data_IF_651188920650
#
_entry.id   IF_651188920650
#
_cell.length_a   1.000
_cell.length_b   1.000
_cell.length_c   1.000
_cell.angle_alpha   90.00
_cell.angle_beta   90.00
_cell.angle_gamma   90.00
#
_symmetry.space_group_name_H-M   'P 1'
#
loop_
_entity.id
_entity.type
_entity.pdbx_description
1 polymer ?
#
# COMPACT_ATOMS: atom_id res chain seq x y z
N UNK A 1 -10.59 -22.87 90.24
CA UNK A 1 -9.80 -21.78 89.49
C UNK A 1 -9.54 -22.05 88.28
N UNK A 2 -10.07 -20.78 87.16
CA UNK A 2 -11.02 -21.06 85.69
C UNK A 2 -10.08 -20.32 84.71
N UNK A 3 -9.48 -21.73 84.38
CA UNK A 3 -8.34 -21.03 83.23
C UNK A 3 -8.83 -20.36 81.75
N UNK A 4 -9.16 -18.88 81.28
CA UNK A 4 -9.43 -18.62 80.10
C UNK A 4 -8.46 -18.50 79.21
N UNK A 5 -9.04 -19.84 78.30
CA UNK A 5 -8.21 -19.46 76.62
C UNK A 5 -8.73 -18.56 75.78
N UNK A 6 -7.89 -17.68 75.83
CA UNK A 6 -7.93 -16.49 74.78
C UNK A 6 -7.75 -17.02 73.03
N UNK A 7 -9.04 -17.49 71.93
CA UNK A 7 -8.84 -18.13 70.93
C UNK A 7 -8.38 -16.54 70.12
N UNK A 8 -7.22 -16.68 69.20
CA UNK A 8 -6.59 -15.44 68.87
C UNK A 8 -6.73 -16.21 67.33
N UNK A 9 -8.11 -15.58 66.38
CA UNK A 9 -8.52 -15.32 64.86
C UNK A 9 -7.68 -14.47 64.28
N UNK A 10 -6.46 -14.86 63.93
CA UNK A 10 -5.63 -14.38 62.72
C UNK A 10 -6.77 -14.83 61.41
N UNK A 11 -7.14 -13.08 60.59
CA UNK A 11 -7.68 -13.48 59.70
C UNK A 11 -7.06 -12.73 58.75
N UNK A 12 -6.54 -14.00 57.82
CA UNK A 12 -5.70 -13.72 56.87
C UNK A 12 -6.68 -13.21 55.47
N UNK A 13 -6.41 -12.40 55.38
CA UNK A 13 -7.07 -11.70 54.25
C UNK A 13 -6.09 -11.54 52.77
N UNK A 14 -6.46 -13.16 52.31
CA UNK A 14 -5.34 -13.31 51.08
C UNK A 14 -6.41 -12.07 49.95
N UNK A 15 -5.56 -11.30 49.72
CA UNK A 15 -5.66 -10.43 48.50
C UNK A 15 -5.47 -11.11 47.34
N UNK A 16 -6.30 -11.51 46.59
CA UNK A 16 -5.84 -12.44 45.07
C UNK A 16 -5.88 -11.10 44.32
N UNK A 17 -4.85 -10.59 43.66
CA UNK A 17 -4.66 -10.24 42.35
C UNK A 17 -4.29 -10.76 41.36
N UNK A 18 -6.16 -10.95 41.09
CA UNK A 18 -6.24 -11.43 39.86
C UNK A 18 -5.38 -10.28 38.75
N UNK A 19 -4.09 -10.17 38.17
CA UNK A 19 -3.85 -10.38 36.70
C UNK A 19 -4.51 -10.18 35.61
N UNK A 20 -5.54 -9.20 35.64
CA UNK A 20 -6.12 -9.36 34.09
C UNK A 20 -4.70 -8.86 33.40
N UNK A 21 -4.71 -9.81 33.10
CA UNK A 21 -3.76 -9.15 31.43
C UNK A 21 -4.88 -8.81 31.04
N UNK A 22 -5.00 -7.47 30.71
CA UNK A 22 -5.70 -6.62 30.24
C UNK A 22 -5.23 -6.21 28.61
N UNK A 23 -5.64 -7.18 27.92
CA UNK A 23 -5.60 -7.17 26.52
C UNK A 23 -5.72 -5.97 26.13
N UNK A 24 -4.71 -5.44 25.81
CA UNK A 24 -5.22 -3.95 25.35
C UNK A 24 -5.97 -4.06 24.53
N UNK A 25 -6.84 -3.44 24.17
CA UNK A 25 -7.95 -3.48 23.28
C UNK A 25 -7.46 -2.90 22.17
N UNK A 26 -7.24 -3.47 20.61
CA UNK A 26 -6.69 -3.09 19.81
C UNK A 26 -7.65 -1.82 19.54
N UNK A 27 -7.12 -0.61 18.89
CA UNK A 27 -7.37 0.57 18.14
C UNK A 27 -7.66 0.68 17.04
N UNK A 28 -7.41 -0.13 16.17
CA UNK A 28 -7.58 -0.08 14.62
C UNK A 28 -8.83 -0.40 14.18
N UNK A 29 -9.56 -0.13 13.91
CA UNK A 29 -10.90 -0.33 13.26
C UNK A 29 -10.89 -0.27 12.01
N UNK A 30 -9.95 0.67 11.21
CA UNK A 30 -9.95 0.61 9.87
C UNK A 30 -8.73 0.07 9.49
N UNK A 31 -8.20 -0.62 7.75
CA UNK A 31 -7.23 -0.69 7.00
C UNK A 31 -7.41 -0.31 5.86
N UNK A 32 -5.90 0.44 5.70
CA UNK A 32 -5.96 0.51 4.11
C UNK A 32 -4.86 0.01 3.48
N UNK A 33 -5.06 -0.95 2.90
CA UNK A 33 -3.90 -1.51 2.09
C UNK A 33 -3.71 -0.61 0.79
N UNK A 34 -2.28 -0.13 0.39
CA UNK A 34 -2.11 0.90 -0.36
C UNK A 34 -0.83 0.02 -1.35
N UNK A 35 -0.79 0.01 -2.37
CA UNK A 35 0.26 -0.64 -3.40
C UNK A 35 -0.05 0.47 -4.52
N UNK A 36 1.53 0.51 -5.00
CA UNK A 36 2.39 1.30 -5.81
C UNK A 36 3.40 0.11 -6.63
N UNK A 37 2.50 -0.06 -7.76
CA UNK A 37 2.88 -1.02 -8.32
C UNK A 37 4.07 -0.86 -9.04
N UNK A 38 5.04 -1.89 -8.74
CA UNK A 38 6.54 -2.00 -9.58
C UNK A 38 7.21 -1.03 -8.77
N UNK A 39 7.42 0.16 -7.79
CA UNK A 39 7.77 1.04 -7.35
C UNK A 39 9.20 0.12 -6.47
N UNK A 40 10.30 0.09 -7.34
CA UNK A 40 11.09 -0.33 -6.67
C UNK A 40 12.01 0.22 -4.86
N UNK A 41 12.69 -0.74 -4.25
CA UNK A 41 13.02 -0.11 -3.16
C UNK A 41 14.34 0.60 -3.51
N UNK A 42 15.19 0.80 -3.94
CA UNK A 42 15.77 1.39 -4.52
C UNK A 42 15.31 3.08 -3.80
N UNK A 43 14.39 3.57 -5.39
CA UNK A 43 13.43 5.06 -4.81
C UNK A 43 13.08 5.14 -3.60
N UNK A 44 12.43 4.05 -3.11
CA UNK A 44 11.78 4.13 -1.44
C UNK A 44 13.10 4.94 -0.45
N UNK A 45 14.48 3.93 -0.31
CA UNK A 45 15.49 4.32 0.31
C UNK A 45 16.75 4.85 0.24
N UNK A 46 16.64 5.54 -1.69
CA UNK A 46 17.47 6.11 -1.92
C UNK A 46 17.38 7.74 -2.62
N UNK A 47 16.22 7.32 -2.56
CA UNK A 47 15.79 8.17 -3.73
C UNK A 47 16.40 8.18 -5.30
N UNK A 48 16.36 9.48 -5.90
CA UNK A 48 16.22 8.74 -7.57
C UNK A 48 17.56 8.30 -7.31
N UNK A 49 17.89 7.96 -8.75
CA UNK A 49 19.18 6.53 -9.17
C UNK A 49 19.69 8.06 -10.36
N UNK A 50 20.98 8.52 -9.45
CA UNK A 50 22.09 9.10 -10.53
C UNK A 50 22.09 8.84 -11.95
N UNK A 51 22.59 7.64 -11.91
CA UNK A 51 22.81 6.89 -12.90
C UNK A 51 21.61 6.76 -14.17
N UNK A 52 20.29 7.19 -13.75
CA UNK A 52 19.50 7.59 -14.51
C UNK A 52 18.88 8.61 -14.87
N UNK A 53 19.08 9.69 -14.08
CA UNK A 53 18.61 10.90 -14.53
C UNK A 53 19.60 11.45 -15.69
N UNK A 54 19.24 10.61 -17.06
CA UNK A 54 19.87 11.09 -18.22
C UNK A 54 18.83 10.58 -19.05
N UNK A 55 18.67 11.56 -20.69
CA UNK A 55 18.41 10.74 -21.26
C UNK A 55 18.50 9.19 -21.93
N UNK A 56 20.04 9.30 -21.76
CA UNK A 56 20.83 7.03 -22.37
C UNK A 56 20.73 6.72 -21.22
N UNK A 57 20.29 7.06 -19.83
CA UNK A 57 20.18 5.33 -19.39
C UNK A 57 18.43 5.55 -18.56
N UNK A 58 18.38 6.78 -18.21
CA UNK A 58 16.73 6.62 -18.00
C UNK A 58 15.93 7.34 -18.87
N UNK A 59 15.93 7.65 -20.11
CA UNK A 59 15.23 8.14 -21.01
C UNK A 59 13.90 9.08 -20.67
N UNK A 60 14.69 9.76 -20.53
CA UNK A 60 14.21 11.10 -19.66
C UNK A 60 14.30 12.20 -20.57
N UNK A 61 13.12 13.14 -20.95
CA UNK A 61 12.67 13.86 -21.47
C UNK A 61 13.03 15.23 -20.57
N UNK A 62 12.39 15.42 -19.53
CA UNK A 62 12.49 16.40 -18.60
C UNK A 62 13.95 16.76 -18.30
N UNK A 63 14.20 17.78 -18.37
CA UNK A 63 15.86 18.92 -18.20
C UNK A 63 16.06 18.02 -17.11
N UNK A 64 17.61 16.92 -16.98
CA UNK A 64 18.27 16.58 -15.98
C UNK A 64 18.38 17.74 -14.90
N UNK A 65 18.22 19.03 -15.36
CA UNK A 65 19.08 20.11 -14.19
C UNK A 65 17.47 20.67 -13.04
N UNK A 66 16.31 20.26 -14.19
CA UNK A 66 14.94 20.61 -13.38
C UNK A 66 14.66 19.09 -12.17
N UNK A 67 15.16 18.26 -12.84
CA UNK A 67 14.58 16.97 -12.57
C UNK A 67 15.83 16.37 -10.80
N UNK A 68 17.08 17.18 -11.43
CA UNK A 68 17.75 17.29 -9.80
C UNK A 68 17.57 18.26 -8.98
N UNK A 69 16.95 19.11 -9.19
CA UNK A 69 16.35 20.54 -8.50
C UNK A 69 15.30 19.89 -7.28
N UNK A 70 14.02 18.77 -8.24
CA UNK A 70 13.21 18.55 -7.63
C UNK A 70 13.93 17.24 -6.63
N UNK A 71 14.79 16.43 -7.28
CA UNK A 71 14.61 14.59 -6.75
C UNK A 71 15.74 14.75 -6.27
N UNK A 72 17.18 15.55 -6.29
CA UNK A 72 18.26 15.34 -6.25
C UNK A 72 18.97 15.55 -4.81
N UNK A 73 19.57 14.61 -4.06
CA UNK A 73 20.24 15.46 -3.06
C UNK A 73 21.77 14.57 -2.64
N UNK A 74 22.57 15.24 -2.98
CA UNK A 74 24.14 14.17 -2.61
C UNK A 74 23.62 13.18 -1.12
N UNK A 75 23.11 13.81 0.05
CA UNK A 75 22.67 13.03 0.95
C UNK A 75 21.56 12.21 0.42
N UNK A 76 21.70 10.59 0.55
CA UNK A 76 20.72 9.44 -0.19
C UNK A 76 19.62 9.95 1.16
N UNK A 77 19.89 10.44 2.19
CA UNK A 77 18.35 10.35 3.13
C UNK A 77 17.76 11.82 3.33
N UNK A 78 17.92 12.68 2.66
CA UNK A 78 17.48 14.02 1.97
C UNK A 78 16.75 13.81 0.84
N UNK A 79 17.78 12.81 -0.38
CA UNK A 79 17.37 12.81 -1.65
C UNK A 79 15.77 11.97 -1.23
N UNK A 80 15.42 10.74 -0.88
CA UNK A 80 14.80 10.16 -0.71
C UNK A 80 13.33 10.80 0.31
N UNK A 81 13.51 11.72 1.21
CA UNK A 81 12.78 12.22 1.40
C UNK A 81 12.21 13.59 0.82
N UNK A 82 12.80 14.43 -0.56
CA UNK A 82 12.70 15.00 -1.39
C UNK A 82 11.17 14.04 -2.79
N UNK A 83 11.86 12.98 -2.89
CA UNK A 83 11.31 11.91 -3.69
C UNK A 83 9.94 11.69 -2.73
N UNK A 84 9.82 11.08 -1.55
CA UNK A 84 8.71 10.73 -0.89
C UNK A 84 8.64 11.45 0.84
N UNK A 85 8.20 12.82 0.60
CA UNK A 85 8.03 13.13 2.00
C UNK A 85 7.33 13.16 3.13
N UNK A 86 6.06 12.04 2.90
CA UNK A 86 4.96 11.80 3.79
C UNK A 86 5.99 10.53 4.18
N UNK A 87 6.06 10.14 3.25
CA UNK A 87 6.68 9.06 3.67
C UNK A 87 7.93 8.35 4.96
N UNK A 88 9.00 9.35 4.48
CA UNK A 88 10.09 9.84 5.57
C UNK A 88 9.24 10.77 6.43
N UNK A 89 8.71 11.76 6.25
CA UNK A 89 8.70 12.49 7.44
C UNK A 89 7.07 12.16 8.30
N UNK A 90 6.70 11.83 7.99
CA UNK A 90 5.08 10.81 8.93
C UNK A 90 5.06 9.56 9.34
N UNK A 91 4.94 8.65 8.26
CA UNK A 91 5.05 7.27 8.25
C UNK A 91 6.41 6.91 9.12
N UNK A 92 7.25 7.13 8.26
CA UNK A 92 8.59 6.77 9.38
C UNK A 92 8.78 7.24 10.64
N UNK A 93 8.07 8.60 11.34
CA UNK A 93 8.27 8.62 12.23
C UNK A 93 7.12 7.97 13.65
N UNK A 94 6.18 7.56 12.76
CA UNK A 94 4.48 7.12 13.57
C UNK A 94 4.72 5.42 13.30
N UNK A 95 5.24 4.89 12.47
CA UNK A 95 5.26 3.63 12.39
C UNK A 95 6.77 2.89 12.24
N UNK A 96 6.45 2.16 10.78
CA UNK A 96 7.98 1.00 10.65
C UNK A 96 7.39 0.71 9.08
N UNK A 97 9.39 0.86 8.62
CA UNK A 97 9.56 0.43 7.34
C UNK A 97 10.40 -0.43 7.07
N UNK A 98 10.34 -1.36 6.22
CA UNK A 98 10.76 -2.85 6.07
C UNK A 98 11.30 -2.75 4.62
N UNK A 99 12.64 -3.57 4.38
CA UNK A 99 12.80 -3.59 2.91
C UNK A 99 13.76 -2.99 2.43
N UNK A 100 14.88 -2.09 3.28
CA UNK A 100 15.81 -1.69 2.95
C UNK A 100 17.37 -2.43 3.11
N UNK A 101 17.45 -3.29 1.75
CA UNK A 101 18.58 -4.10 1.97
C UNK A 101 20.17 -3.47 2.09
N UNK A 102 20.03 -1.92 2.24
CA UNK A 102 21.72 -1.80 2.34
C UNK A 102 21.60 -1.82 3.82
N UNK A 103 20.19 -2.17 4.90
CA UNK A 103 20.40 -2.12 6.39
C UNK A 103 19.95 -3.61 6.90
N UNK A 104 20.38 -4.63 5.68
CA UNK A 104 19.95 -6.10 6.25
C UNK A 104 18.34 -5.87 6.15
N UNK A 105 17.62 -5.39 6.02
CA UNK A 105 16.24 -5.34 6.02
C UNK A 105 15.61 -5.83 4.62
N UNK A 106 15.23 -7.20 4.94
CA UNK A 106 14.31 -8.19 3.75
C UNK A 106 13.40 -8.43 3.83
N UNK A 107 12.57 -7.95 2.39
CA UNK A 107 11.53 -8.19 2.13
C UNK A 107 11.07 -7.92 1.03
N UNK A 108 10.64 -9.77 0.48
CA UNK A 108 10.00 -10.43 -1.06
C UNK A 108 9.13 -10.54 -1.30
N UNK A 109 9.08 -10.70 -2.27
CA UNK A 109 7.61 -12.19 -2.67
C UNK A 109 8.38 -13.03 -2.84
N UNK A 110 7.67 -14.38 -2.60
CA UNK A 110 7.60 -15.53 -2.46
C UNK A 110 7.35 -16.26 -3.50
N UNK A 111 6.14 -15.95 -4.42
CA UNK A 111 5.31 -16.78 -5.70
C UNK A 111 6.85 -17.28 -6.52
N UNK A 112 8.13 -16.85 -6.66
CA UNK A 112 9.15 -16.99 -7.62
C UNK A 112 8.64 -16.66 -9.26
N UNK A 113 7.62 -15.61 -9.30
CA UNK A 113 7.14 -15.22 -10.82
C UNK A 113 7.70 -13.63 -10.47
N UNK A 114 7.20 -13.05 -9.50
CA UNK A 114 8.00 -12.07 -9.42
C UNK A 114 7.12 -10.71 -10.76
N UNK A 115 5.86 -10.68 -10.86
CA UNK A 115 5.02 -9.71 -11.46
C UNK A 115 3.83 -9.82 -10.86
N UNK A 116 2.70 -8.63 -11.70
CA UNK A 116 1.89 -8.23 -10.88
C UNK A 116 0.84 -9.47 -10.29
N UNK A 117 -0.04 -9.86 -11.33
CA UNK A 117 -1.03 -11.09 -10.59
C UNK A 117 -0.60 -11.99 -9.65
N UNK A 118 0.79 -12.23 -9.97
CA UNK A 118 1.10 -13.57 -8.40
C UNK A 118 1.32 -12.76 -7.47
N UNK A 119 1.78 -11.63 -7.58
CA UNK A 119 2.15 -10.57 -6.52
C UNK A 119 0.98 -9.94 -5.70
N UNK A 120 -0.06 -9.97 -6.14
CA UNK A 120 -0.99 -9.58 -5.90
C UNK A 120 -1.83 -10.28 -4.99
N UNK A 121 -1.70 -11.91 -6.13
CA UNK A 121 -2.31 -12.86 -5.24
C UNK A 121 -1.47 -13.20 -3.88
N UNK A 122 -1.00 -13.50 -3.77
CA UNK A 122 0.21 -13.53 -2.62
C UNK A 122 0.30 -12.53 -1.72
N UNK A 123 0.07 -11.75 -1.52
CA UNK A 123 -0.11 -10.67 -0.72
C UNK A 123 -2.16 -10.48 -0.40
N UNK A 124 -2.76 -10.63 -0.86
CA UNK A 124 -4.09 -10.56 -0.46
C UNK A 124 -4.28 -11.92 -0.21
N UNK A 125 -3.77 -13.22 -0.39
CA UNK A 125 -4.33 -14.35 0.19
C UNK A 125 -3.21 -14.99 1.28
N UNK A 126 -2.22 -14.20 1.42
CA UNK A 126 -1.04 -14.72 2.11
C UNK A 126 -0.22 -16.09 1.76
N UNK A 127 -0.05 -16.35 0.58
CA UNK A 127 0.52 -17.63 0.12
C UNK A 127 0.50 -17.52 -1.79
N UNK A 128 1.47 -17.61 -1.94
CA UNK A 128 1.82 -17.83 -3.64
C UNK A 128 0.78 -18.95 -3.88
N UNK A 129 0.40 -18.89 -5.70
CA UNK A 129 -0.29 -19.80 -5.90
C UNK A 129 0.17 -19.97 -7.44
N UNK A 130 0.85 -21.21 -8.02
CA UNK A 130 1.89 -21.81 -8.87
C UNK A 130 0.53 -21.87 -10.14
N UNK A 131 -0.69 -21.71 -9.91
CA UNK A 131 -1.86 -22.15 -10.80
C UNK A 131 -1.53 -20.55 -12.03
N UNK A 132 -1.54 -19.23 -10.81
CA UNK A 132 -1.64 -17.81 -11.43
C UNK A 132 -0.01 -17.70 -11.45
N UNK A 133 0.16 -17.82 -13.03
CA UNK A 133 1.52 -17.50 -13.85
C UNK A 133 1.61 -16.66 -14.77
N UNK A 134 0.39 -15.65 -15.11
CA UNK A 134 0.28 -15.02 -16.34
C UNK A 134 -0.34 -13.56 -15.41
N UNK A 135 -0.64 -12.64 -16.33
CA UNK A 135 -1.34 -11.05 -15.78
C UNK A 135 -2.84 -11.47 -16.34
N UNK A 136 -2.47 -11.92 -17.46
CA UNK A 136 -3.98 -12.76 -18.09
C UNK A 136 -4.89 -13.81 -17.66
N UNK A 137 -4.28 -14.18 -15.96
CA UNK A 137 -4.96 -15.34 -15.73
C UNK A 137 -6.33 -15.03 -15.42
N UNK A 138 -7.56 -14.35 -15.70
CA UNK A 138 -8.60 -14.51 -15.10
C UNK A 138 -9.04 -14.79 -14.08
N UNK A 139 -10.47 -15.29 -13.48
CA UNK A 139 -10.87 -14.80 -12.27
C UNK A 139 -9.98 -15.96 -10.90
N UNK A 140 -9.56 -14.82 -10.03
CA UNK A 140 -8.87 -15.77 -9.19
C UNK A 140 -9.61 -16.93 -8.22
N UNK A 141 -9.22 -18.11 -8.34
CA UNK A 141 -9.85 -19.12 -7.37
C UNK A 141 -9.96 -18.65 -5.91
N UNK A 142 -8.70 -17.98 -5.37
CA UNK A 142 -8.29 -17.86 -4.03
C UNK A 142 -8.96 -17.06 -3.75
N UNK A 143 -9.54 -17.44 -1.88
CA UNK A 143 -10.21 -16.26 -1.38
C UNK A 143 -9.32 -15.59 -0.63
N UNK A 144 -9.75 -13.84 -1.34
CA UNK A 144 -8.96 -13.04 -0.84
C UNK A 144 -9.33 -12.72 0.55
N UNK A 145 -8.50 -11.85 1.45
CA UNK A 145 -8.97 -11.48 2.65
C UNK A 145 -9.55 -10.15 2.95
N UNK A 146 -9.75 -9.36 1.79
CA UNK A 146 -11.00 -8.71 1.16
C UNK A 146 -12.35 -9.43 1.34
N UNK A 147 -12.03 -10.26 0.27
CA UNK A 147 -13.66 -10.81 0.41
C UNK A 147 -14.43 -11.96 1.69
N UNK A 148 -12.79 -12.48 2.31
CA UNK A 148 -13.06 -13.54 3.52
C UNK A 148 -14.07 -12.33 4.92
N UNK A 149 -13.82 -11.10 4.50
CA UNK A 149 -13.64 -10.20 5.50
C UNK A 149 -15.03 -9.49 5.13
N UNK A 150 -15.62 -9.04 3.57
CA UNK A 150 -16.85 -9.25 2.73
C UNK A 150 -18.09 -10.10 3.76
N UNK A 151 -17.69 -11.31 4.45
CA UNK A 151 -18.79 -11.95 4.65
C UNK A 151 -19.04 -12.21 5.58
N UNK A 152 -18.23 -11.24 6.80
CA UNK A 152 -18.72 -10.89 7.96
C UNK A 152 -19.90 -9.73 8.06
N UNK A 153 -21.31 -10.02 9.17
CA UNK A 153 -22.10 -8.92 8.77
C UNK A 153 -21.54 -7.67 8.71
N UNK A 154 -20.70 -7.49 9.80
CA UNK A 154 -20.10 -6.42 10.74
C UNK A 154 -19.47 -5.42 9.43
N UNK A 155 -18.49 -6.12 8.08
CA UNK A 155 -18.07 -5.07 7.28
C UNK A 155 -18.29 -5.58 5.98
N UNK A 156 -19.41 -6.08 5.69
CA UNK A 156 -20.13 -6.31 4.36
C UNK A 156 -21.05 -4.95 4.06
N UNK A 157 -20.24 -5.02 2.89
CA UNK A 157 -20.49 -3.26 2.39
C UNK A 157 -20.16 -2.26 2.83
N UNK A 158 -18.45 -2.27 3.55
CA UNK A 158 -17.62 -1.90 4.20
C UNK A 158 -16.14 -2.22 3.46
N UNK A 159 -16.28 -2.75 3.02
CA UNK A 159 -14.82 -3.30 1.97
C UNK A 159 -15.44 -3.02 0.86
N UNK A 160 -14.22 -2.50 0.11
CA UNK A 160 -13.53 -1.76 -1.48
C UNK A 160 -12.51 -1.71 -1.89
N UNK A 161 -12.50 -2.08 -3.19
CA UNK A 161 -11.21 -2.32 -4.08
C UNK A 161 -11.56 -0.67 -5.31
N UNK A 162 -10.44 0.39 -5.05
CA UNK A 162 -9.85 1.16 -6.54
C UNK A 162 -8.40 0.87 -6.67
N UNK A 163 -8.47 0.55 -8.07
CA UNK A 163 -7.21 -0.01 -8.55
C UNK A 163 -7.38 0.76 -10.01
N UNK A 164 -6.00 1.18 -10.37
CA UNK A 164 -6.04 1.61 -11.80
C UNK A 164 -6.14 0.34 -13.03
N UNK A 165 -5.94 -0.23 -12.48
CA UNK A 165 -5.88 -1.55 -13.41
C UNK A 165 -6.60 -2.41 -13.57
N UNK A 166 -7.62 -2.51 -14.72
CA UNK A 166 -9.09 -3.88 -14.84
C UNK A 166 -9.19 -4.80 -14.69
N UNK A 167 -7.95 -5.43 -14.34
CA UNK A 167 -7.76 -7.02 -13.97
C UNK A 167 -7.61 -7.15 -12.62
N UNK A 168 -7.98 -5.78 -11.72
CA UNK A 168 -8.34 -6.36 -10.21
C UNK A 168 -9.13 -6.50 -10.18
N UNK A 169 -10.72 -7.07 -11.33
CA UNK A 169 -11.55 -7.29 -11.16
C UNK A 169 -11.89 -8.96 -11.41
N UNK A 170 -10.30 -9.49 -11.67
CA UNK A 170 -10.26 -10.35 -12.00
C UNK A 170 -9.27 -11.28 -10.54
N UNK A 171 -8.27 -10.49 -10.16
CA UNK A 171 -7.69 -10.57 -8.98
C UNK A 171 -8.74 -10.76 -7.27
N UNK A 172 -9.88 -9.87 -7.40
CA UNK A 172 -10.80 -9.93 -6.75
C UNK A 172 -11.70 -10.90 -6.53
N UNK A 173 -11.45 -11.00 -8.08
CA UNK A 173 -12.89 -12.47 -8.43
C UNK A 173 -14.17 -11.18 -8.54
N UNK A 174 -14.97 -10.00 -9.43
CA UNK A 174 -15.49 -9.44 -8.53
C UNK A 174 -16.87 -9.76 -9.02
N UNK A 175 -17.12 -10.99 -9.65
CA UNK A 175 -18.55 -12.06 -9.39
C UNK A 175 -19.05 -12.61 -8.40
N UNK A 176 -17.77 -13.66 -7.89
CA UNK A 176 -17.58 -14.02 -6.52
C UNK A 176 -17.71 -13.39 -4.83
N UNK A 177 -16.86 -12.02 -5.64
CA UNK A 177 -16.28 -11.51 -3.82
C UNK A 177 -17.62 -9.95 -3.72
N UNK A 178 -18.23 -10.03 -4.86
CA UNK A 178 -19.14 -8.94 -4.88
C UNK A 178 -18.91 -7.57 -4.20
N UNK A 179 -17.63 -7.38 -3.96
CA UNK A 179 -17.16 -6.17 -3.24
C UNK A 179 -17.61 -4.78 -3.76
N UNK A 180 -17.45 -4.14 -3.21
CA UNK A 180 -17.23 -2.50 -3.97
C UNK A 180 -16.37 -2.10 -4.93
N UNK A 181 -16.44 -2.13 -6.07
CA UNK A 181 -14.94 -1.74 -6.80
C UNK A 181 -15.31 -0.84 -7.92
N UNK A 182 -13.75 -0.37 -8.04
CA UNK A 182 -13.71 0.62 -9.00
C UNK A 182 -12.20 0.66 -9.59
N UNK A 183 -11.89 -0.46 -10.75
CA UNK A 183 -11.17 -0.59 -11.81
C UNK A 183 -11.00 -0.12 -13.09
N UNK A 184 -9.47 0.25 -13.25
CA UNK A 184 -9.59 0.64 -14.95
C UNK A 184 -10.08 1.45 -15.17
N UNK A 185 -10.50 1.81 -16.35
CA UNK A 185 -11.21 2.81 -17.45
C UNK A 185 -13.08 2.86 -17.13
N UNK A 186 -13.37 2.11 -15.69
CA UNK A 186 -14.90 1.87 -15.59
C UNK A 186 -15.04 3.03 -14.70
N UNK A 187 -16.29 3.41 -15.45
CA UNK A 187 -16.77 4.54 -14.59
C UNK A 187 -17.97 4.30 -13.10
N UNK A 188 -17.77 5.77 -12.06
CA UNK A 188 -19.02 4.90 -11.59
C UNK A 188 -20.09 4.35 -12.06
N UNK A 189 -20.80 3.37 -11.59
CA UNK A 189 -22.10 2.36 -11.48
C UNK A 189 -23.11 3.24 -10.93
N UNK A 190 -23.52 4.03 -10.44
CA UNK A 190 -24.18 4.92 -9.78
C UNK A 190 -24.77 5.54 -11.32
N UNK A 191 -26.54 6.05 -10.62
CA UNK A 191 -27.61 6.84 -11.44
C UNK A 191 -27.24 7.88 -11.27
N UNK A 192 -27.35 8.93 -9.90
CA UNK A 192 -27.24 10.08 -9.72
C UNK A 192 -25.87 10.58 -9.18
N UNK A 193 -25.18 11.11 -10.47
CA UNK A 193 -23.81 11.36 -10.48
C UNK A 193 -24.25 12.68 -10.16
N UNK A 194 -23.30 13.21 -9.12
CA UNK A 194 -22.86 14.76 -8.71
C UNK A 194 -22.21 15.41 -9.97
N UNK A 195 -22.62 16.64 -9.97
CA UNK A 195 -21.19 17.75 -10.72
C UNK A 195 -20.05 17.05 -10.73
N UNK A 196 -19.46 16.64 -9.82
CA UNK A 196 -18.27 16.48 -9.76
C UNK A 196 -17.73 15.43 -10.48
N UNK A 197 -18.71 14.03 -10.63
CA UNK A 197 -18.48 12.99 -10.83
C UNK A 197 -18.84 13.23 -12.26
N UNK A 198 -19.86 14.17 -12.64
CA UNK A 198 -20.05 14.41 -14.49
C UNK A 198 -18.69 14.89 -15.13
N UNK A 199 -18.19 15.80 -14.51
CA UNK A 199 -16.85 16.50 -15.43
C UNK A 199 -15.98 15.10 -15.13
N UNK A 200 -15.60 14.57 -14.03
CA UNK A 200 -14.83 13.04 -14.08
C UNK A 200 -15.33 11.95 -15.25
N UNK A 201 -16.75 12.37 -15.30
CA UNK A 201 -16.39 11.19 -16.70
C UNK A 201 -16.25 11.37 -17.88
N UNK A 202 -17.15 13.02 -17.93
CA UNK A 202 -16.81 13.67 -19.38
C UNK A 202 -14.64 13.58 -19.39
N UNK A 203 -14.00 14.24 -18.19
CA UNK A 203 -12.55 13.21 -18.58
C UNK A 203 -11.98 12.21 -18.80
N UNK A 204 -12.48 10.99 -18.33
CA UNK A 204 -12.41 10.23 -18.48
C UNK A 204 -12.46 9.73 -20.02
N UNK A 205 -13.81 10.06 -20.75
CA UNK A 205 -14.31 9.76 -22.19
C UNK A 205 -13.42 10.23 -22.88
N UNK A 206 -12.70 11.66 -22.38
CA UNK A 206 -11.84 12.66 -23.48
C UNK A 206 -10.37 12.46 -23.23
N UNK A 207 -10.06 11.91 -22.26
CA UNK A 207 -8.04 11.92 -22.26
C UNK A 207 -7.51 11.03 -23.29
N UNK A 208 -6.52 11.13 -23.98
CA UNK A 208 -5.65 9.84 -23.91
C UNK A 208 -5.39 9.07 -23.44
N UNK A 209 -5.74 7.94 -23.43
CA UNK A 209 -5.26 6.78 -22.98
C UNK A 209 -3.91 6.28 -23.33
N UNK A 210 -2.77 5.71 -21.88
CA UNK A 210 -1.86 4.63 -22.63
C UNK A 210 -2.06 3.85 -22.80
N UNK A 211 -3.20 2.78 -22.33
CA UNK A 211 -3.38 1.65 -22.68
C UNK A 211 -5.05 1.82 -22.60
N UNK A 212 -5.83 0.96 -22.59
CA UNK A 212 -6.92 0.32 -22.57
C UNK A 212 -7.20 -0.26 -21.19
N UNK A 213 -6.44 -0.45 -20.35
CA UNK A 213 -6.33 -1.15 -19.31
C UNK A 213 -6.35 -0.82 -17.76
N UNK A 214 -5.00 0.36 -18.33
CA UNK A 214 -4.77 1.39 -16.66
C UNK A 214 -5.54 3.26 -16.67
N UNK A 215 -5.94 3.10 -15.75
CA UNK A 215 -6.57 4.29 -15.85
C UNK A 215 -5.36 5.30 -14.74
N UNK A 216 -5.14 6.24 -15.36
CA UNK A 216 -4.01 7.48 -14.52
C UNK A 216 -4.57 7.42 -13.40
N UNK A 217 -3.04 7.00 -12.54
CA UNK A 217 -3.64 7.66 -10.73
C UNK A 217 -4.44 8.26 -10.28
N UNK A 218 -4.32 9.97 -11.17
CA UNK A 218 -5.27 11.04 -10.59
C UNK A 218 -6.57 10.57 -10.79
N UNK A 219 -6.85 10.49 -11.89
CA UNK A 219 -8.33 10.17 -11.85
C UNK A 219 -9.22 8.72 -10.66
N UNK A 220 -7.99 7.95 -10.36
CA UNK A 220 -8.29 7.33 -9.11
C UNK A 220 -8.89 7.73 -7.81
N UNK A 221 -7.74 8.53 -7.71
CA UNK A 221 -7.92 9.27 -6.46
C UNK A 221 -9.24 10.41 -6.02
N UNK A 222 -9.32 10.79 -7.23
CA UNK A 222 -10.50 11.64 -6.66
C UNK A 222 -11.67 10.94 -6.60
N UNK A 223 -12.30 10.30 -6.92
CA UNK A 223 -13.43 9.53 -6.88
C UNK A 223 -13.36 8.53 -5.43
N UNK A 224 -12.06 7.66 -5.40
CA UNK A 224 -11.83 7.51 -3.87
C UNK A 224 -11.94 8.45 -3.01
N UNK A 225 -11.68 9.61 -2.99
CA UNK A 225 -11.67 10.39 -1.40
C UNK A 225 -13.40 10.55 -1.50
N UNK A 226 -13.84 10.94 -2.19
CA UNK A 226 -15.29 11.26 -2.47
C UNK A 226 -15.91 10.00 -1.86
N UNK A 227 -15.66 8.53 -2.49
CA UNK A 227 -16.01 7.63 -1.48
C UNK A 227 -15.81 7.41 -0.24
N UNK A 228 -14.63 7.74 0.11
CA UNK A 228 -14.52 7.22 1.66
C UNK A 228 -15.02 8.53 2.00
N UNK A 229 -14.97 9.79 2.33
CA UNK A 229 -15.86 10.26 2.58
C UNK A 229 -17.24 9.98 2.76
N UNK A 230 -18.27 9.89 1.72
CA UNK A 230 -19.71 9.65 1.93
C UNK A 230 -19.74 8.10 1.98
N UNK A 231 -19.19 6.76 2.32
CA UNK A 231 -19.52 5.83 2.58
C UNK A 231 -18.75 5.28 3.97
N UNK A 232 -17.51 5.64 4.16
CA UNK A 232 -17.23 5.39 5.19
C UNK A 232 -16.43 3.69 5.12
N UNK A 233 -15.75 3.46 4.22
CA UNK A 233 -15.17 1.57 4.33
C UNK A 233 -14.15 1.71 5.22
N UNK A 234 -14.13 0.50 6.03
CA UNK A 234 -13.94 -0.22 7.01
C UNK A 234 -12.40 -0.68 6.33
N UNK A 235 -12.39 -1.38 4.97
CA UNK A 235 -11.25 -1.93 4.55
C UNK A 235 -11.25 -1.83 3.61
N UNK A 236 -9.77 -1.32 3.17
CA UNK A 236 -9.78 -0.25 1.59
C UNK A 236 -8.71 -1.46 0.86
N UNK A 237 -8.36 -1.40 -0.28
CA UNK A 237 -8.03 -1.39 -1.09
C UNK A 237 -7.27 -0.62 -2.05
N UNK A 238 -6.25 -0.23 -2.12
CA UNK A 238 -5.70 1.22 -3.18
C UNK A 238 -4.84 0.37 -4.30
N UNK A 239 -4.99 0.85 -5.69
CA UNK A 239 -3.52 -0.03 -6.57
C UNK A 239 -3.17 1.48 -7.34
N UNK A 240 -2.34 1.99 -7.34
CA UNK A 240 -1.51 2.92 -8.31
C UNK A 240 -0.70 1.67 -9.08
N UNK A 241 -1.08 2.34 -10.35
CA UNK A 241 -0.37 1.45 -11.17
C UNK A 241 1.21 2.47 -12.40
N UNK A 242 0.66 4.17 -12.22
CA UNK A 242 1.63 4.30 -13.23
C UNK A 242 3.14 4.60 -12.77
N UNK A 243 3.66 3.80 -11.64
CA UNK A 243 4.74 3.90 -11.39
C UNK A 243 5.41 2.77 -12.37
N UNK A 244 5.04 1.48 -12.67
CA UNK A 244 4.93 0.18 -13.14
C UNK A 244 5.06 0.48 -14.92
N UNK A 245 3.98 0.87 -15.42
CA UNK A 245 3.65 1.70 -16.58
C UNK A 245 4.65 2.28 -17.12
N UNK A 246 5.47 3.80 -16.09
CA UNK A 246 6.25 4.58 -16.73
C UNK A 246 7.75 3.65 -16.95
N UNK A 247 7.47 2.70 -15.85
CA UNK A 247 9.22 2.30 -16.20
C UNK A 247 9.16 1.29 -17.18
N UNK A 248 7.79 0.23 -17.48
CA UNK A 248 8.54 -0.67 -18.96
C UNK A 248 8.53 0.66 -19.86
N UNK A 249 7.42 2.26 -20.36
CA UNK A 249 8.11 2.95 -20.96
C UNK A 249 9.28 3.49 -20.75
N UNK A 250 10.51 2.75 -20.36
CA UNK A 250 11.92 3.57 -20.21
C UNK A 250 11.41 5.23 -20.00
N UNK A 251 10.71 5.68 -18.98
CA UNK A 251 10.55 7.30 -18.45
C UNK A 251 11.00 7.06 -16.97
N UNK A 252 11.79 7.47 -16.49
CA UNK A 252 12.24 7.21 -15.64
C UNK A 252 12.23 9.32 -14.77
N UNK A 253 12.26 9.71 -15.56
CA UNK A 253 11.06 10.90 -15.09
C UNK A 253 9.87 10.71 -14.49
N UNK A 254 9.16 10.22 -15.11
CA UNK A 254 7.35 10.43 -14.78
C UNK A 254 7.73 9.00 -14.08
N UNK A 255 8.31 7.71 -13.77
CA UNK A 255 8.75 7.24 -12.49
C UNK A 255 8.44 7.93 -10.82
N UNK A 256 9.85 9.01 -10.99
CA UNK A 256 10.11 9.87 -10.57
C UNK A 256 8.78 10.59 -9.67
N UNK A 257 8.09 11.29 -10.51
CA UNK A 257 6.87 12.09 -10.99
C UNK A 257 5.83 11.42 -10.04
N UNK A 258 5.44 10.18 -10.73
CA UNK A 258 4.37 8.89 -9.98
C UNK A 258 4.75 8.64 -9.06
N UNK A 259 5.91 8.41 -8.41
CA UNK A 259 6.57 8.10 -7.16
C UNK A 259 6.11 8.78 -6.35
N UNK A 260 6.41 9.99 -6.33
CA UNK A 260 6.02 11.49 -5.34
C UNK A 260 4.87 11.57 -5.75
N UNK A 261 4.24 11.83 -6.71
CA UNK A 261 2.67 11.68 -6.57
C UNK A 261 1.74 10.77 -5.72
N UNK A 262 2.60 9.36 -5.53
CA UNK A 262 1.60 8.61 -5.15
C UNK A 262 2.15 8.72 -3.37
N UNK A 263 3.06 9.53 -2.95
CA UNK A 263 3.24 9.66 -1.54
C UNK A 263 2.18 11.23 -1.34
N UNK A 264 2.28 11.90 -2.02
CA UNK A 264 1.16 12.96 -2.08
C UNK A 264 -0.45 12.30 -1.95
N UNK A 265 -0.94 11.95 -2.82
CA UNK A 265 -2.18 10.88 -2.78
C UNK A 265 -2.42 10.32 -1.40
N UNK A 266 -0.95 9.22 -0.54
CA UNK A 266 -1.19 8.45 0.58
C UNK A 266 -1.57 9.61 1.74
N UNK A 267 -0.61 10.97 1.32
CA UNK A 267 -0.67 11.92 2.36
C UNK A 267 -2.63 12.49 2.36
N UNK A 268 -3.19 12.88 1.26
CA UNK A 268 -4.29 13.06 1.07
C UNK A 268 -5.27 12.52 1.91
N UNK A 269 -5.34 11.05 1.51
CA UNK A 269 -5.54 9.83 1.71
C UNK A 269 -5.51 10.07 3.52
N UNK A 270 -4.71 9.75 4.17
CA UNK A 270 -4.04 10.23 5.78
C UNK A 270 -5.01 11.14 6.07
N UNK A 271 -5.01 12.73 5.86
CA UNK A 271 -5.22 13.55 6.08
C UNK A 271 -7.07 13.39 6.23
N UNK A 272 -7.62 13.20 4.75
CA UNK A 272 -9.28 12.98 4.79
C UNK A 272 -9.31 12.44 5.98
N UNK A 273 -8.82 10.81 6.33
CA UNK A 273 -9.04 9.74 7.41
C UNK A 273 -9.33 10.30 8.77
N UNK A 274 -8.26 11.25 8.61
CA UNK A 274 -7.78 11.91 9.82
C UNK A 274 -8.84 13.10 10.44
N UNK A 275 -8.89 13.27 9.61
CA UNK A 275 -10.15 14.69 10.12
C UNK A 275 -11.60 13.76 10.15
N UNK A 276 -11.86 12.72 9.77
CA UNK A 276 -13.12 11.85 10.26
C UNK A 276 -13.53 11.18 11.79
N UNK A 277 -14.28 11.46 12.36
CA UNK A 277 -14.24 10.81 13.64
C UNK A 277 -14.40 9.34 13.39
N UNK A 278 -14.61 8.71 12.53
CA UNK A 278 -15.03 7.34 11.97
C UNK A 278 -13.24 6.77 11.98
N UNK A 279 -12.52 7.66 11.38
CA UNK A 279 -11.10 7.27 11.19
C UNK A 279 -10.41 7.59 12.03
N UNK A 280 -10.27 8.84 12.76
CA UNK A 280 -9.07 9.15 13.52
C UNK A 280 -8.54 8.49 14.52
N UNK A 281 -7.23 8.32 14.52
CA UNK A 281 -6.59 7.11 15.51
C UNK A 281 -7.06 5.85 15.42
N UNK A 282 -7.80 5.48 14.46
CA UNK A 282 -8.21 3.92 14.59
C UNK A 282 -8.16 3.22 12.99
N UNK A 283 -6.92 3.83 12.65
CA UNK A 283 -7.03 3.69 10.98
C UNK A 283 -5.76 3.10 11.08
N UNK A 284 -5.11 1.72 10.62
CA UNK A 284 -3.63 1.53 9.70
C UNK A 284 -3.64 1.62 8.76
N UNK A 285 -2.78 2.16 7.76
CA UNK A 285 -2.11 2.15 6.70
C UNK A 285 -0.84 1.30 6.53
N UNK A 286 -0.94 0.38 5.68
CA UNK A 286 0.00 -0.63 4.66
C UNK A 286 0.18 -0.03 3.69
N UNK A 287 1.16 0.10 3.46
CA UNK A 287 2.05 0.90 1.90
C UNK A 287 2.80 0.00 1.49
N UNK A 288 2.88 -0.40 0.38
CA UNK A 288 3.88 -1.26 -0.37
C UNK A 288 4.10 -1.47 -2.07
N UNK A 289 4.89 -2.19 -2.49
CA UNK A 289 4.31 -3.09 -3.78
C UNK A 289 4.42 -4.49 -3.88
N UNK A 290 3.89 -4.69 -5.05
CA UNK A 290 3.19 -6.36 -5.44
C UNK A 290 4.58 -7.13 -5.52
N UNK A 291 5.65 -6.31 -6.59
CA UNK A 291 6.78 -6.76 -7.00
C UNK A 291 8.38 -5.69 -7.12
N UNK A 292 9.53 -5.75 -6.97
CA UNK A 292 10.80 -5.08 -7.45
C UNK A 292 10.39 -5.02 -8.65
N UNK A 293 11.54 -4.65 -9.00
CA UNK A 293 12.33 -4.40 -10.54
C UNK A 293 13.48 -4.63 -10.80
N UNK A 294 14.42 -5.04 -11.82
CA UNK A 294 15.66 -5.26 -11.70
C UNK A 294 16.42 -3.88 -11.30
N UNK A 295 17.94 -4.15 -11.42
CA UNK A 295 18.56 -2.77 -10.25
C UNK A 295 19.71 -2.53 -11.69
N UNK A 296 20.04 -2.71 -12.65
CA UNK A 296 20.79 -2.23 -13.95
C UNK A 296 20.06 -1.17 -14.48
N UNK A 297 21.23 -0.54 -15.34
CA UNK A 297 20.91 0.45 -16.56
C UNK A 297 19.64 0.34 -17.23
N UNK A 298 19.27 -1.03 -17.60
CA UNK A 298 18.44 -1.36 -18.50
C UNK A 298 17.10 -2.25 -17.85
N UNK A 299 17.89 -2.79 -16.93
CA UNK A 299 16.77 -3.85 -16.30
C UNK A 299 16.00 -3.14 -15.30
N UNK A 300 16.40 -2.06 -15.06
CA UNK A 300 14.89 -1.44 -14.49
C UNK A 300 14.05 -1.03 -14.58
N UNK A 301 13.93 -1.06 -16.06
CA UNK A 301 12.40 -1.37 -16.82
C UNK A 301 11.49 -2.34 -16.46
N UNK A 302 12.06 -3.72 -16.18
CA UNK A 302 11.51 -4.86 -16.38
C UNK A 302 11.47 -5.34 -15.11
N UNK A 303 10.18 -6.45 -14.73
CA UNK A 303 10.12 -7.31 -13.90
C UNK A 303 10.35 -8.97 -13.96
N UNK A 304 10.30 -9.52 -13.63
CA UNK A 304 9.73 -10.97 -13.44
C UNK A 304 11.33 -11.75 -12.92
N UNK A 305 10.88 -13.67 -13.76
CA UNK A 305 11.64 -14.07 -13.41
C UNK A 305 13.07 -14.27 -13.72
N UNK A 306 13.32 -13.82 -14.75
CA UNK A 306 14.80 -13.13 -15.77
C UNK A 306 15.47 -12.19 -14.74
N UNK A 307 14.43 -11.12 -13.99
CA UNK A 307 15.33 -10.04 -13.95
C UNK A 307 15.28 -10.04 -12.50
N UNK A 308 16.86 -10.11 -11.85
CA UNK A 308 17.48 -9.82 -10.60
C UNK A 308 17.27 -8.99 -10.21
N UNK A 309 16.53 -9.35 -9.06
CA UNK A 309 16.07 -7.96 -8.00
C UNK A 309 14.52 -7.84 -7.87
N UNK A 310 13.67 -8.19 -8.94
CA UNK A 310 12.02 -8.26 -8.77
C UNK A 310 11.12 -8.92 -7.93
N UNK A 311 11.95 -9.62 -7.17
CA UNK A 311 11.59 -10.55 -5.60
C UNK A 311 11.41 -9.43 -4.71
N UNK A 312 12.65 -8.44 -4.63
CA UNK A 312 12.68 -7.03 -3.21
C UNK A 312 11.32 -6.29 -3.49
N UNK A 313 11.01 -6.31 -2.39
CA UNK A 313 9.78 -5.71 -2.34
C UNK A 313 10.03 -4.49 -0.66
N UNK A 314 9.06 -3.72 -0.64
CA UNK A 314 9.42 -2.78 0.68
C UNK A 314 7.79 -2.65 1.32
N UNK A 315 7.82 -2.45 2.41
CA UNK A 315 6.77 -2.56 3.44
C UNK A 315 6.58 -1.63 4.21
N UNK A 316 5.95 -0.55 4.61
CA UNK A 316 5.66 0.31 5.36
C UNK A 316 4.48 0.54 5.88
N UNK A 317 3.82 0.61 7.36
CA UNK A 317 3.01 0.54 7.87
C UNK A 317 2.61 1.10 9.55
N UNK A 318 1.55 2.21 9.49
CA UNK A 318 1.35 3.28 10.24
C UNK A 318 -0.32 2.99 10.52
N UNK A 319 -0.09 2.91 12.45
CA UNK A 319 -1.92 2.90 12.58
C UNK A 319 -1.61 2.91 14.54
N UNK A 320 -2.48 3.23 15.07
CA UNK A 320 -2.85 3.23 16.19
C UNK A 320 -2.07 2.07 17.28
N UNK A 321 -1.88 0.68 16.57
CA UNK A 321 -1.40 -0.29 17.44
C UNK A 321 -0.23 -0.71 16.86
N UNK A 322 0.39 0.13 15.98
CA UNK A 322 1.89 0.00 15.37
C UNK A 322 2.78 0.44 15.93
N UNK A 323 4.37 0.35 16.44
CA UNK A 323 4.92 0.88 17.42
C UNK A 323 5.85 2.08 16.82
N UNK A 324 5.80 2.66 16.81
CA UNK A 324 7.10 3.75 15.89
C UNK A 324 8.62 3.63 16.21
N UNK A 325 8.58 2.36 15.62
CA UNK A 325 9.96 1.78 15.15
C UNK A 325 10.90 2.28 13.93
N UNK A 326 10.19 3.67 13.42
CA UNK A 326 10.90 3.86 11.87
C UNK A 326 11.58 2.39 10.97
N UNK A 327 12.74 3.13 10.64
CA UNK A 327 13.43 2.19 9.43
C UNK A 327 13.61 1.10 10.36
N UNK A 328 13.47 0.01 9.79
CA UNK A 328 13.51 -1.37 10.40
C UNK A 328 15.27 -1.69 9.49
N UNK A 329 16.27 -2.31 10.44
CA UNK A 329 17.46 -2.76 10.10
C UNK A 329 17.52 -4.12 10.39
N UNK A 330 18.21 -5.17 9.94
CA UNK A 330 18.46 -6.48 10.00
C UNK A 330 16.56 -7.04 9.88
N UNK A 331 15.86 -7.06 9.75
CA UNK A 331 14.28 -7.62 9.69
C UNK A 331 14.86 -8.47 8.51
N UNK A 332 14.33 -9.42 8.73
CA UNK A 332 13.93 -10.70 7.67
C UNK A 332 13.06 -11.49 7.95
N UNK A 333 12.41 -12.52 6.70
CA UNK A 333 11.14 -13.13 7.07
C UNK A 333 9.92 -12.32 6.78
N UNK A 334 10.51 -10.80 6.27
CA UNK A 334 9.03 -10.14 5.74
C UNK A 334 8.69 -10.35 4.35
N UNK A 335 7.34 -10.59 4.28
CA UNK A 335 6.90 -11.33 2.84
C UNK A 335 4.99 -10.68 2.76
#
# INVERSE_FOLDING_TARGET
MKSKLRFLVVALLSFVFTAQSGWAQRKTRNVVLIVSDGLRWQEVFTGADPDLLNEKNGGIWASPEQLRHEFWNDDPAERRRMLFPFLWGVVARQGQIFGNQNKGSIARVTNGLAFSYPGYNEMLTGRPDARIDSNEFGLNPNLTVFEWMNHFPEFRGQVAVYATWDTFTNIFNEPRSQLVMQAGWDLPKTRDLTPRQELLNDLYRTTTRLDDEDVWDSFLQVPLLDYVKSTHPRLLFVGYGETDNWAHSGRYDLVLESAHQVDEFVRQLWDTMQAMPEYRDQTTFIITTDHGRGSGLEEWKEHGVEEKGSENIWIAIMGPDTAALGERANASGVT
#
